data_IF_371756751547
#
_entry.id   IF_371756751547
#
_cell.length_a   1.000
_cell.length_b   1.000
_cell.length_c   1.000
_cell.angle_alpha   90.00
_cell.angle_beta   90.00
_cell.angle_gamma   90.00
#
_symmetry.space_group_name_H-M   'P 1'
#
loop_
_entity.id
_entity.type
_entity.pdbx_description
1 polymer ?
#
# COMPACT_ATOMS: atom_id res chain seq x y z
N UNK A 1 2.86 20.34 -3.97
CA UNK A 1 3.53 18.61 -4.73
C UNK A 1 2.85 17.42 -3.98
N UNK A 2 2.83 16.19 -4.46
CA UNK A 2 2.24 15.35 -3.97
C UNK A 2 3.82 14.63 -3.78
N UNK A 3 4.12 13.56 -3.10
CA UNK A 3 4.85 12.86 -2.90
C UNK A 3 4.74 11.71 -3.20
N UNK A 4 5.63 10.97 -4.07
CA UNK A 4 5.50 9.78 -4.81
C UNK A 4 6.46 8.98 -5.04
N UNK A 5 6.36 7.94 -3.88
CA UNK A 5 6.71 7.10 -3.12
C UNK A 5 6.76 5.50 -3.10
N UNK A 6 7.82 4.44 -3.39
CA UNK A 6 7.19 3.04 -3.41
C UNK A 6 8.16 2.50 -2.49
N UNK A 7 7.38 1.27 -1.83
CA UNK A 7 8.29 0.27 -1.45
C UNK A 7 8.22 -0.43 -1.56
N UNK A 8 9.33 -1.89 -1.59
CA UNK A 8 9.46 -3.44 -1.77
C UNK A 8 10.54 -3.79 -1.31
N UNK A 9 10.22 -5.16 -1.23
CA UNK A 9 11.33 -6.19 -0.16
C UNK A 9 12.41 -6.35 -0.79
N UNK A 10 13.70 -6.06 -0.65
CA UNK A 10 15.28 -6.25 -0.85
C UNK A 10 15.37 -7.50 -0.87
N UNK A 11 15.77 -8.08 -2.39
CA UNK A 11 15.89 -9.56 -2.73
C UNK A 11 16.53 -10.71 -1.66
N UNK A 12 17.72 -9.40 -1.07
CA UNK A 12 19.09 -10.13 -0.31
C UNK A 12 18.19 -10.57 1.18
N UNK A 13 18.16 -9.51 1.45
CA UNK A 13 17.78 -9.30 3.44
C UNK A 13 16.18 -9.55 3.32
N UNK A 14 15.36 -9.69 2.52
CA UNK A 14 14.09 -9.41 2.84
C UNK A 14 13.46 -8.40 3.77
N UNK A 15 14.60 -7.57 3.95
CA UNK A 15 13.69 -5.78 4.44
C UNK A 15 13.27 -5.24 3.55
N UNK A 16 11.88 -4.26 4.05
CA UNK A 16 11.32 -3.09 3.42
C UNK A 16 12.27 -2.02 2.80
N UNK A 17 12.02 -1.68 1.89
CA UNK A 17 12.86 -0.61 1.17
C UNK A 17 12.02 0.36 0.97
N UNK A 18 12.44 1.79 1.32
CA UNK A 18 11.22 2.88 1.04
C UNK A 18 12.23 3.63 -0.23
N UNK A 19 11.93 4.24 -1.28
CA UNK A 19 12.59 5.42 -2.00
C UNK A 19 11.57 5.34 -3.28
N UNK A 20 12.42 5.61 -4.32
CA UNK A 20 11.80 5.60 -5.64
C UNK A 20 12.38 4.41 -6.27
N UNK A 21 11.12 4.30 -6.74
CA UNK A 21 11.22 2.92 -7.92
C UNK A 21 11.87 3.62 -9.23
N UNK A 22 12.41 2.27 -9.84
CA UNK A 22 13.50 2.30 -11.16
C UNK A 22 13.17 1.19 -12.04
N UNK A 23 12.89 0.93 -13.11
CA UNK A 23 13.48 -0.53 -13.78
C UNK A 23 14.97 0.03 -14.85
N UNK A 24 15.98 -0.85 -13.77
CA UNK A 24 17.07 -0.40 -14.78
C UNK A 24 17.73 -2.16 -14.62
N UNK A 25 18.79 -1.85 -15.94
CA UNK A 25 19.93 -2.98 -15.71
C UNK A 25 20.96 -2.95 -14.62
N UNK A 26 21.25 -3.83 -14.30
CA UNK A 26 23.02 -3.79 -13.32
C UNK A 26 23.99 -3.73 -14.21
N UNK A 27 24.49 -5.19 -15.03
CA UNK A 27 25.48 -4.85 -15.32
C UNK A 27 25.23 -5.27 -16.83
N UNK A 28 24.08 -5.84 -17.01
CA UNK A 28 23.49 -6.32 -18.51
C UNK A 28 22.31 -6.91 -18.25
N UNK A 29 21.12 -6.75 -19.53
CA UNK A 29 20.11 -7.27 -19.59
C UNK A 29 19.82 -8.34 -19.13
N UNK A 30 17.98 -9.02 -18.53
CA UNK A 30 17.11 -8.44 -18.02
C UNK A 30 17.24 -6.89 -17.11
N UNK A 31 16.46 -5.94 -17.79
CA UNK A 31 15.84 -5.14 -16.48
C UNK A 31 15.28 -5.21 -15.17
N UNK A 32 15.84 -5.04 -13.97
CA UNK A 32 15.41 -5.19 -12.77
C UNK A 32 14.63 -4.02 -11.98
N UNK A 33 13.74 -4.73 -11.35
CA UNK A 33 12.97 -3.37 -10.44
C UNK A 33 13.89 -3.33 -9.47
N UNK A 34 13.84 -1.86 -9.05
CA UNK A 34 15.10 -1.21 -8.12
C UNK A 34 14.20 -0.35 -7.14
N UNK A 35 14.55 -0.11 -6.05
CA UNK A 35 14.26 0.93 -4.99
C UNK A 35 15.34 1.46 -5.01
N UNK A 36 15.07 3.23 -5.23
CA UNK A 36 16.44 4.17 -5.12
C UNK A 36 16.12 4.17 -3.37
N UNK A 37 16.53 3.63 -2.21
CA UNK A 37 16.52 4.02 -0.76
C UNK A 37 16.40 5.83 -0.33
N UNK A 38 15.52 6.44 0.04
CA UNK A 38 15.64 7.73 0.40
C UNK A 38 16.01 8.16 0.99
N UNK A 39 16.60 7.04 2.33
CA UNK A 39 17.26 7.28 3.25
C UNK A 39 18.72 7.32 3.01
N UNK A 40 19.22 6.56 2.34
CA UNK A 40 20.74 6.79 2.05
C UNK A 40 21.09 7.54 0.74
N UNK A 41 20.49 8.39 0.45
CA UNK A 41 20.28 9.19 -1.21
C UNK A 41 21.32 10.32 -0.43
N UNK A 42 20.80 10.85 0.52
CA UNK A 42 21.38 12.19 1.04
C UNK A 42 23.44 11.87 0.73
N UNK A 43 23.64 10.41 1.47
CA UNK A 43 25.02 10.12 1.24
C UNK A 43 25.95 10.36 -0.08
N UNK A 44 25.41 10.66 -1.04
CA UNK A 44 25.79 11.11 -2.65
C UNK A 44 26.07 9.87 -2.97
N UNK A 45 25.83 8.91 -2.62
CA UNK A 45 25.79 7.35 -3.57
C UNK A 45 24.53 7.18 -4.20
N UNK A 46 24.34 6.33 -5.31
CA UNK A 46 23.50 6.36 -6.45
C UNK A 46 23.48 4.52 -5.81
N UNK A 47 22.46 4.28 -4.91
CA UNK A 47 22.73 2.95 -4.42
C UNK A 47 20.63 2.36 -5.22
N UNK A 48 21.38 1.44 -5.83
CA UNK A 48 19.72 0.77 -6.37
C UNK A 48 19.79 -0.19 -5.93
N UNK A 49 18.95 -0.98 -5.27
CA UNK A 49 18.31 -2.05 -4.41
C UNK A 49 17.18 -2.82 -5.09
N UNK A 50 17.53 -3.98 -5.46
CA UNK A 50 16.55 -5.00 -6.42
C UNK A 50 15.51 -5.38 -5.21
N UNK A 51 14.47 -5.21 -5.90
CA UNK A 51 13.64 -5.55 -4.74
C UNK A 51 12.83 -7.13 -5.56
N UNK A 52 12.05 -7.26 -4.49
CA UNK A 52 11.08 -8.55 -5.39
C UNK A 52 9.44 -7.87 -5.79
N UNK A 53 9.65 -8.18 -7.26
CA UNK A 53 8.59 -7.25 -8.02
C UNK A 53 7.39 -7.40 -7.09
N UNK A 54 6.95 -8.47 -6.63
CA UNK A 54 5.87 -8.45 -6.86
C UNK A 54 4.99 -7.94 -4.70
N UNK A 55 6.61 -7.52 -4.31
CA UNK A 55 5.81 -7.00 -2.94
C UNK A 55 6.50 -5.24 -3.49
N UNK A 56 6.25 -4.97 -4.98
CA UNK A 56 6.13 -4.02 -4.89
C UNK A 56 4.36 -2.66 -4.62
N UNK A 57 4.88 -1.61 -4.56
CA UNK A 57 3.77 -0.85 -3.78
C UNK A 57 3.64 0.74 -3.63
N UNK A 58 2.99 1.24 -4.49
CA UNK A 58 2.63 2.70 -3.93
C UNK A 58 2.57 3.46 -2.89
N UNK A 59 3.14 4.08 -2.24
CA UNK A 59 2.12 5.53 -1.09
C UNK A 59 0.95 6.21 -1.66
N UNK A 60 0.22 6.00 -1.05
CA UNK A 60 -1.39 6.54 -1.24
C UNK A 60 -0.99 7.70 -1.82
N UNK A 61 -0.06 8.21 -0.62
CA UNK A 61 -0.33 9.79 -0.32
C UNK A 61 -1.09 10.42 1.04
N UNK A 62 -1.52 9.26 1.66
CA UNK A 62 -2.48 9.77 2.60
C UNK A 62 -1.98 8.83 3.72
N UNK A 63 -2.17 9.20 5.01
CA UNK A 63 -1.56 8.46 6.12
C UNK A 63 -3.01 8.19 7.37
N UNK A 64 -3.18 7.73 8.10
CA UNK A 64 -3.64 7.30 8.78
C UNK A 64 -3.94 8.16 9.99
N UNK A 65 -4.62 8.63 10.63
CA UNK A 65 -4.95 9.49 11.79
C UNK A 65 -3.84 9.87 12.87
N UNK A 66 -3.24 8.15 13.31
CA UNK A 66 -2.29 8.53 13.62
C UNK A 66 -0.97 8.50 13.32
N UNK A 67 -0.96 9.13 11.96
CA UNK A 67 0.94 9.13 11.06
C UNK A 67 1.02 8.19 10.65
N UNK A 68 0.73 6.81 10.48
CA UNK A 68 1.06 6.15 9.47
C UNK A 68 0.75 6.04 8.24
N UNK A 69 1.84 6.07 7.58
CA UNK A 69 1.79 5.76 5.51
C UNK A 69 1.14 5.03 5.18
N UNK A 70 0.15 4.88 4.38
CA UNK A 70 -0.67 4.20 3.65
C UNK A 70 -0.18 3.49 2.74
N UNK A 71 0.61 2.26 2.23
CA UNK A 71 0.89 2.05 1.19
C UNK A 71 -0.36 0.72 0.38
N UNK A 72 -0.15 0.81 -0.73
CA UNK A 72 -0.54 -0.44 -1.49
C UNK A 72 -0.36 -1.69 -0.71
N UNK A 73 -1.12 -2.37 -0.64
CA UNK A 73 -1.02 -4.29 -0.16
C UNK A 73 -1.02 -3.94 1.30
N UNK A 74 -1.47 -2.68 1.88
CA UNK A 74 -1.57 -2.78 3.34
C UNK A 74 -2.82 -3.35 3.82
N UNK A 75 -2.99 -4.15 5.03
CA UNK A 75 -3.90 -4.62 5.55
C UNK A 75 -3.90 -3.26 6.39
N UNK A 76 -5.63 -3.09 6.74
CA UNK A 76 -5.70 -2.17 7.76
C UNK A 76 -6.89 -3.00 8.33
N UNK A 77 -7.23 -2.26 9.62
CA UNK A 77 -8.40 -2.65 10.64
C UNK A 77 -9.33 -1.26 11.01
N UNK A 78 -10.16 -1.93 11.26
CA UNK A 78 -11.59 -1.20 11.50
C UNK A 78 -12.86 -1.70 12.25
N UNK A 79 -13.41 -1.22 13.16
CA UNK A 79 -14.49 -1.74 14.35
C UNK A 79 -15.44 -0.50 13.84
N UNK A 80 -16.95 -1.26 13.38
CA UNK A 80 -17.86 -0.54 13.78
C UNK A 80 -18.63 -0.46 15.17
N UNK A 81 -19.48 0.12 14.69
CA UNK A 81 -20.40 0.53 16.38
C UNK A 81 -20.90 -0.82 16.65
N UNK A 82 -20.99 -1.91 16.49
CA UNK A 82 -21.75 -3.63 17.20
C UNK A 82 -20.28 -4.42 17.32
N UNK A 83 -19.34 -3.71 17.62
CA UNK A 83 -17.90 -4.05 17.70
C UNK A 83 -17.08 -5.09 16.33
N UNK A 84 -17.79 -5.28 15.91
CA UNK A 84 -17.15 -5.98 14.43
C UNK A 84 -16.02 -5.87 14.09
N UNK A 85 -15.07 -6.32 13.84
CA UNK A 85 -14.09 -5.75 12.85
C UNK A 85 -13.73 -6.64 12.02
N UNK A 86 -13.57 -5.60 10.94
CA UNK A 86 -13.21 -5.76 9.82
C UNK A 86 -11.64 -5.09 9.28
N UNK A 87 -11.30 -6.26 8.49
CA UNK A 87 -9.94 -6.56 7.77
C UNK A 87 -9.60 -5.80 6.29
N UNK A 88 -8.77 -4.57 5.30
CA UNK A 88 -9.22 -4.64 4.37
C UNK A 88 -7.79 -4.53 3.71
N UNK A 89 -7.53 -4.62 2.36
CA UNK A 89 -6.42 -4.66 2.09
C UNK A 89 -6.56 -2.86 0.93
N UNK A 90 -5.36 -2.06 0.90
CA UNK A 90 -5.34 -1.57 -0.23
C UNK A 90 -4.82 -1.76 -1.30
N UNK A 91 -6.04 -1.22 -2.57
CA UNK A 91 -5.48 -1.72 -4.05
C UNK A 91 -5.66 -0.25 -4.78
N UNK A 92 -5.10 -0.51 -5.80
CA UNK A 92 -5.09 0.51 -6.84
C UNK A 92 -6.00 -0.31 -7.86
N UNK A 93 -6.61 0.83 -8.48
CA UNK A 93 -7.63 -0.01 -9.50
C UNK A 93 -9.03 0.65 -10.09
N UNK A 94 -10.05 -0.17 -10.70
CA UNK A 94 -11.22 0.50 -10.74
C UNK A 94 -12.07 0.19 -9.41
N UNK A 95 -13.03 1.37 -8.91
CA UNK A 95 -13.94 0.73 -7.73
C UNK A 95 -15.10 1.54 -8.18
N UNK A 96 -16.68 0.73 -7.72
CA UNK A 96 -17.70 1.46 -7.96
C UNK A 96 -17.88 3.01 -7.02
N UNK A 97 -18.06 3.77 -7.06
CA UNK A 97 -18.70 5.23 -6.34
C UNK A 97 -19.22 4.83 -5.15
N UNK A 98 -19.84 5.70 -3.83
CA UNK A 98 -20.51 4.99 -3.03
C UNK A 98 -22.02 5.39 -3.92
N UNK A 99 -22.51 4.74 -3.37
CA UNK A 99 -24.39 5.04 -3.79
C UNK A 99 -24.91 5.22 -5.23
N UNK A 100 -23.38 5.17 -5.65
CA UNK A 100 -23.72 5.22 -7.24
C UNK A 100 -23.43 3.83 -8.12
N UNK A 101 -24.29 2.55 -8.25
CA UNK A 101 -23.34 1.46 -9.17
C UNK A 101 -22.68 1.67 -10.28
N UNK A 102 -23.40 3.30 -11.07
CA UNK A 102 -23.25 3.15 -12.52
C UNK A 102 -21.45 3.84 -12.87
N UNK A 103 -21.51 4.52 -11.30
CA UNK A 103 -20.12 5.37 -11.42
C UNK A 103 -18.85 4.44 -11.36
N UNK A 104 -17.89 4.86 -11.86
CA UNK A 104 -16.75 4.15 -11.78
C UNK A 104 -15.26 5.02 -11.48
N UNK A 105 -14.92 4.82 -10.63
CA UNK A 105 -13.43 5.25 -10.30
C UNK A 105 -12.37 4.58 -10.71
N UNK A 106 -11.41 5.45 -10.48
CA UNK A 106 -9.78 4.68 -10.76
C UNK A 106 -9.14 5.38 -9.56
N UNK A 107 -8.54 4.63 -8.93
CA UNK A 107 -7.74 5.35 -8.06
C UNK A 107 -7.49 3.54 -7.17
N UNK A 108 -6.99 4.57 -5.51
CA UNK A 108 -6.48 3.48 -4.65
C UNK A 108 -7.47 3.62 -3.70
N UNK A 109 -8.45 2.05 -3.49
CA UNK A 109 -9.22 1.57 -2.30
C UNK A 109 -9.22 0.71 -1.86
N UNK A 110 -9.90 0.79 -0.64
CA UNK A 110 -10.29 -0.72 0.41
C UNK A 110 -11.03 -1.74 -0.36
N UNK A 111 -10.63 -2.92 -0.29
CA UNK A 111 -11.23 -4.08 -0.15
C UNK A 111 -10.96 -4.77 1.05
N UNK A 112 -12.51 -5.05 1.31
CA UNK A 112 -12.48 -5.12 2.57
C UNK A 112 -12.87 -6.64 2.94
N UNK A 113 -12.78 -7.33 3.60
CA UNK A 113 -12.53 -9.25 4.00
C UNK A 113 -13.31 -9.34 5.45
N UNK A 114 -14.68 -9.29 5.58
CA UNK A 114 -15.61 -10.02 4.68
C UNK A 114 -16.12 -8.49 3.70
N UNK A 115 -16.77 -8.59 2.90
CA UNK A 115 -17.33 -7.57 1.98
C UNK A 115 -18.19 -6.06 3.11
N UNK A 116 -17.48 -4.78 3.44
CA UNK A 116 -18.30 -3.85 3.84
C UNK A 116 -19.18 -3.38 2.93
N UNK A 117 -20.58 -2.66 3.55
CA UNK A 117 -21.55 -2.54 2.78
C UNK A 117 -21.55 -1.03 2.77
N UNK A 118 -20.57 -0.30 2.98
CA UNK A 118 -20.41 0.83 3.12
C UNK A 118 -19.31 1.28 2.16
N UNK A 119 -19.31 1.53 1.13
CA UNK A 119 -17.98 2.25 0.20
C UNK A 119 -18.03 3.48 0.50
N UNK A 120 -16.60 3.62 0.49
CA UNK A 120 -16.15 5.09 0.24
C UNK A 120 -14.66 5.54 -0.34
N UNK A 121 -14.64 6.86 -0.14
CA UNK A 121 -13.03 7.16 -0.70
C UNK A 121 -11.99 6.61 0.38
N UNK A 122 -11.13 6.26 -0.37
CA UNK A 122 -10.00 5.86 0.68
C UNK A 122 -9.48 7.18 1.28
N UNK A 123 -9.54 8.42 1.08
CA UNK A 123 -8.92 10.07 1.62
C UNK A 123 -10.50 9.64 2.59
N UNK A 124 -11.36 9.60 2.85
CA UNK A 124 -12.88 9.67 3.89
C UNK A 124 -12.07 8.52 5.03
N UNK A 125 -12.17 7.08 4.66
CA UNK A 125 -11.48 6.07 5.70
C UNK A 125 -10.28 6.49 6.62
N UNK A 126 -8.95 7.19 5.33
CA UNK A 126 -8.07 7.59 6.22
C UNK A 126 -8.33 9.11 7.19
N UNK A 127 -9.03 9.64 6.79
CA UNK A 127 -9.24 11.19 7.80
C UNK A 127 -10.15 10.90 8.77
N UNK A 128 -11.59 10.46 8.48
CA UNK A 128 -12.69 10.41 8.82
C UNK A 128 -12.84 9.13 9.86
N UNK A 129 -12.22 8.12 9.55
CA UNK A 129 -12.92 7.06 10.21
C UNK A 129 -11.34 6.50 11.59
N UNK A 130 -11.68 5.44 12.15
CA UNK A 130 -11.08 5.24 12.83
C UNK A 130 -10.13 4.01 12.38
N UNK A 131 -9.04 3.77 11.55
CA UNK A 131 -8.76 3.11 10.70
C UNK A 131 -7.07 3.04 11.15
N UNK A 132 -6.57 1.27 11.26
CA UNK A 132 -4.74 1.39 11.85
C UNK A 132 -4.85 0.24 10.35
N UNK A 133 -3.16 0.92 10.39
CA UNK A 133 -2.49 -0.30 9.32
C UNK A 133 -2.18 -1.41 10.21
N UNK A 134 -2.11 -2.47 10.43
CA UNK A 134 -1.98 -3.75 11.05
C UNK A 134 -0.87 -4.66 10.51
N UNK A 135 -0.75 -4.80 8.87
CA UNK A 135 0.29 -5.20 8.57
C UNK A 135 0.38 -5.34 7.08
N UNK A 136 0.67 -6.30 6.49
CA UNK A 136 -0.17 -5.76 4.74
C UNK A 136 -0.10 -7.39 4.46
N UNK A 137 0.28 -7.76 3.32
CA UNK A 137 -0.52 -8.83 2.23
C UNK A 137 1.00 -9.72 2.38
N UNK A 138 1.99 -9.36 2.13
CA UNK A 138 3.06 -10.06 2.16
C UNK A 138 3.79 -10.71 3.71
N UNK A 139 3.41 -9.96 4.51
CA UNK A 139 3.93 -10.28 5.87
C UNK A 139 2.83 -11.18 6.64
N UNK A 140 2.13 -10.53 6.30
CA UNK A 140 0.62 -10.36 7.21
C UNK A 140 -0.80 -11.42 6.66
N UNK A 141 -0.65 -12.39 5.81
CA UNK A 141 -1.73 -12.97 4.61
C UNK A 141 -2.97 -13.37 5.49
N UNK A 142 -2.53 -13.93 6.87
CA UNK A 142 -3.50 -14.39 7.89
C UNK A 142 -4.56 -13.68 8.26
N UNK A 143 -4.46 -12.49 8.78
CA UNK A 143 -5.25 -11.49 9.05
C UNK A 143 -6.46 -11.40 7.65
N UNK A 144 -5.96 -11.76 6.95
CA UNK A 144 -7.44 -11.76 5.95
C UNK A 144 -7.99 -12.94 5.61
N UNK A 145 -8.00 -14.14 6.73
CA UNK A 145 -8.53 -15.43 6.62
C UNK A 145 -9.33 -15.28 7.38
N UNK A 146 -10.39 -15.37 6.49
CA UNK A 146 -11.86 -15.35 7.09
C UNK A 146 -12.33 -17.04 8.29
N UNK A 147 -12.39 -17.05 8.90
CA UNK A 147 -13.03 -18.06 9.91
C UNK A 147 -14.83 -18.84 9.69
#
# INVERSE_FOLDING_TARGET
MREILFRGKNVKTGEWEIGWYVKAPFDSWPLRDCIIPMDRAEAGEYIRIEIIPETLGQFTGLKCKNGMMVYEGDIIRTESFDESVFHGVIRYGRYNAPFFQDETNIGFFIEWVPVFPWRRDLAHWTEKEDIEVVGNIHDNPELLEVE
#
